data_IF_400752069132
#
_entry.id   IF_400752069132
#
_cell.length_a   1.000
_cell.length_b   1.000
_cell.length_c   1.000
_cell.angle_alpha   90.00
_cell.angle_beta   90.00
_cell.angle_gamma   90.00
#
_symmetry.space_group_name_H-M   'P 1'
#
loop_
_entity.id
_entity.type
_entity.pdbx_description
1 polymer ?
#
# COMPACT_ATOMS: atom_id res chain seq x y z
N UNK A 1 -5.16 2.20 22.66
CA UNK A 1 -3.94 2.15 21.53
C UNK A 1 -3.39 0.86 20.74
N UNK A 2 -3.13 -0.16 21.56
CA UNK A 2 -3.11 -1.70 21.22
C UNK A 2 -3.78 -2.11 20.30
N UNK A 3 -5.19 -2.12 21.36
CA UNK A 3 -6.67 -2.46 20.68
C UNK A 3 -7.24 -2.14 19.69
N UNK A 4 -7.04 -0.21 19.42
CA UNK A 4 -7.17 -0.04 17.94
C UNK A 4 -6.31 0.32 16.61
N UNK A 5 -4.83 -0.20 17.09
CA UNK A 5 -4.26 -0.87 15.75
C UNK A 5 -4.49 -2.00 15.48
N UNK A 6 -4.78 -3.23 16.43
CA UNK A 6 -5.46 -4.56 15.90
C UNK A 6 -6.61 -4.43 15.09
N UNK A 7 -7.44 -3.90 15.75
CA UNK A 7 -9.12 -3.55 15.44
C UNK A 7 -8.98 -2.87 13.67
N UNK A 8 -8.09 -1.96 13.26
CA UNK A 8 -8.02 -1.44 12.37
C UNK A 8 -6.87 -2.30 11.23
N UNK A 9 -6.10 -3.30 11.89
CA UNK A 9 -5.34 -4.07 11.17
C UNK A 9 -5.98 -4.96 10.59
N UNK A 10 -6.92 -5.27 11.60
CA UNK A 10 -8.32 -6.55 11.31
C UNK A 10 -9.42 -5.95 10.08
N UNK A 11 -9.78 -4.93 10.29
CA UNK A 11 -10.63 -4.34 9.32
C UNK A 11 -10.15 -3.89 7.72
N UNK A 12 -8.46 -3.70 8.26
CA UNK A 12 -8.10 -3.58 6.65
C UNK A 12 -7.49 -4.87 5.45
N UNK A 13 -7.88 -5.91 6.75
CA UNK A 13 -7.70 -7.90 6.22
C UNK A 13 -8.94 -7.81 5.77
N UNK A 14 -10.12 -7.30 6.61
CA UNK A 14 -11.94 -8.18 6.08
C UNK A 14 -12.26 -6.75 4.87
N UNK A 15 -11.70 -5.74 4.99
CA UNK A 15 -11.76 -5.10 3.82
C UNK A 15 -11.34 -5.54 2.13
N UNK A 16 -10.12 -6.29 2.43
CA UNK A 16 -9.97 -7.16 1.30
C UNK A 16 -10.46 -8.08 1.29
N UNK A 17 -10.90 -8.49 1.66
CA UNK A 17 -11.69 -9.26 1.52
C UNK A 17 -13.44 -9.26 0.78
N UNK A 18 -13.55 -8.14 1.46
CA UNK A 18 -14.75 -7.35 0.85
C UNK A 18 -14.70 -7.16 -0.16
N UNK A 19 -13.31 -6.81 -1.19
CA UNK A 19 -13.62 -6.58 -1.87
C UNK A 19 -12.89 -7.13 -3.33
N UNK A 20 -12.55 -8.20 -2.92
CA UNK A 20 -12.44 -9.52 -3.43
C UNK A 20 -14.15 -10.08 -4.63
N UNK A 21 -15.20 -9.54 -3.57
CA UNK A 21 -16.29 -9.68 -3.49
C UNK A 21 -17.28 -8.45 -4.61
N UNK A 22 -16.78 -7.33 -4.49
CA UNK A 22 -17.16 -6.05 -4.98
C UNK A 22 -17.01 -6.50 -6.64
N UNK A 23 -17.88 -6.33 -7.06
CA UNK A 23 -18.04 -6.34 -8.78
C UNK A 23 -17.70 -4.69 -9.55
N UNK A 24 -16.92 -4.49 -9.65
CA UNK A 24 -16.08 -3.32 -9.70
C UNK A 24 -16.50 -3.37 -11.70
N UNK A 25 -16.79 -2.57 -12.30
CA UNK A 25 -17.66 -2.00 -13.76
C UNK A 25 -16.37 -2.58 -14.70
N UNK A 26 -16.29 -3.45 -15.55
CA UNK A 26 -15.67 -3.43 -16.18
C UNK A 26 -14.67 -2.30 -17.47
N UNK A 27 -14.01 -2.22 -16.89
CA UNK A 27 -12.90 -0.63 -17.57
C UNK A 27 -12.74 -0.48 -18.50
N UNK A 28 -13.23 -1.23 -19.39
CA UNK A 28 -12.98 -1.44 -21.11
C UNK A 28 -14.70 -1.44 -21.68
N UNK A 29 -15.77 -1.87 -20.79
CA UNK A 29 -16.86 -2.01 -21.19
C UNK A 29 -18.23 -1.22 -20.79
N UNK A 30 -17.89 -0.38 -19.86
CA UNK A 30 -18.59 0.86 -19.79
C UNK A 30 -19.72 1.53 -20.33
N UNK A 31 -19.35 1.63 -21.80
CA UNK A 31 -19.99 2.56 -22.72
C UNK A 31 -20.33 2.39 -23.99
N UNK A 32 -20.55 0.82 -24.40
CA UNK A 32 -21.09 0.29 -25.14
C UNK A 32 -22.54 -0.12 -24.87
N UNK A 33 -23.61 0.86 -25.33
CA UNK A 33 -24.87 0.88 -24.74
C UNK A 33 -25.77 -0.45 -24.81
N UNK A 34 -26.56 -1.04 -23.50
CA UNK A 34 -27.54 -2.38 -23.53
C UNK A 34 -28.75 -2.29 -24.57
N UNK A 35 -28.30 -1.64 -26.34
CA UNK A 35 -29.05 -1.79 -27.51
C UNK A 35 -27.95 -2.03 -28.43
N UNK A 36 -29.06 -3.14 -28.69
CA UNK A 36 -28.79 -4.45 -29.99
C UNK A 36 -27.20 -4.16 -30.67
N UNK A 37 -26.99 -5.06 -30.14
CA UNK A 37 -25.15 -5.17 -31.35
C UNK A 37 -23.84 -6.11 -30.43
N UNK A 38 -24.53 -7.46 -30.26
CA UNK A 38 -23.35 -8.26 -30.33
C UNK A 38 -22.45 -7.96 -28.78
N UNK A 39 -22.67 -7.56 -27.90
CA UNK A 39 -22.36 -7.00 -26.67
C UNK A 39 -20.71 -7.48 -26.96
N UNK A 40 -19.67 -7.15 -27.65
CA UNK A 40 -19.01 -7.14 -28.14
C UNK A 40 -17.94 -6.01 -27.84
N UNK A 41 -16.40 -6.25 -27.62
CA UNK A 41 -15.26 -5.15 -27.44
C UNK A 41 -15.34 -4.46 -28.73
N UNK A 42 -15.06 -2.86 -28.96
CA UNK A 42 -14.80 -2.66 -30.12
C UNK A 42 -13.63 -2.86 -30.79
N UNK A 43 -12.62 -3.36 -30.36
CA UNK A 43 -11.44 -3.73 -30.45
C UNK A 43 -11.70 -5.68 -30.99
N UNK A 44 -12.69 -6.33 -30.97
CA UNK A 44 -12.68 -7.67 -31.28
C UNK A 44 -13.43 -7.88 -32.57
N UNK A 45 -13.45 -7.95 -33.47
CA UNK A 45 -13.91 -8.62 -34.90
C UNK A 45 -14.89 -9.85 -34.74
N UNK A 46 -15.83 -9.81 -35.47
CA UNK A 46 -15.95 -11.80 -35.65
C UNK A 46 -16.92 -11.96 -34.55
N UNK A 47 -17.65 -11.55 -33.40
CA UNK A 47 -18.41 -11.75 -32.00
C UNK A 47 -19.58 -12.67 -32.57
N UNK A 48 -20.10 -12.30 -34.07
CA UNK A 48 -21.23 -13.19 -34.15
C UNK A 48 -21.08 -14.76 -33.80
N UNK A 49 -21.82 -14.77 -32.22
CA UNK A 49 -22.06 -16.52 -31.87
C UNK A 49 -23.23 -16.42 -32.54
N UNK A 50 -23.82 -16.33 -33.83
CA UNK A 50 -25.27 -16.76 -33.97
C UNK A 50 -25.15 -18.03 -34.46
N UNK A 51 -25.32 -19.16 -33.59
CA UNK A 51 -25.65 -20.06 -33.82
C UNK A 51 -26.81 -20.94 -35.02
N UNK A 52 -26.80 -20.28 -36.15
CA UNK A 52 -27.95 -20.23 -36.85
C UNK A 52 -27.74 -21.45 -37.69
N UNK A 53 -28.59 -23.02 -36.63
CA UNK A 53 -28.69 -24.11 -37.04
C UNK A 53 -29.06 -23.96 -38.96
N UNK A 54 -28.40 -23.91 -39.81
CA UNK A 54 -28.69 -24.08 -40.96
C UNK A 54 -27.82 -24.15 -41.87
N UNK A 55 -28.07 -25.69 -42.40
CA UNK A 55 -27.48 -26.72 -43.26
C UNK A 55 -27.02 -25.77 -44.76
N UNK A 56 -25.69 -25.87 -44.98
CA UNK A 56 -25.19 -26.42 -46.57
C UNK A 56 -23.84 -25.78 -46.78
N UNK A 57 -22.89 -26.91 -47.20
CA UNK A 57 -21.48 -26.85 -46.90
C UNK A 57 -20.55 -25.75 -47.69
N UNK A 58 -19.55 -25.83 -47.14
CA UNK A 58 -18.44 -25.71 -48.00
C UNK A 58 -17.26 -25.78 -47.17
N UNK A 59 -16.02 -27.00 -47.63
CA UNK A 59 -15.07 -27.31 -46.56
C UNK A 59 -14.19 -25.73 -47.20
N UNK A 60 -14.11 -24.99 -45.94
CA UNK A 60 -13.38 -23.91 -45.79
C UNK A 60 -12.72 -24.17 -44.37
N UNK A 61 -11.46 -24.52 -43.86
CA UNK A 61 -10.85 -24.40 -42.58
C UNK A 61 -10.46 -22.91 -42.47
N UNK A 62 -11.43 -21.73 -42.14
CA UNK A 62 -11.21 -20.30 -41.56
C UNK A 62 -10.96 -20.85 -40.24
N UNK A 63 -9.95 -21.17 -39.68
CA UNK A 63 -9.57 -20.65 -38.48
C UNK A 63 -10.35 -18.91 -38.45
N UNK A 64 -11.14 -18.96 -37.54
CA UNK A 64 -11.48 -17.67 -36.93
C UNK A 64 -10.73 -16.91 -35.63
N UNK A 65 -9.17 -16.90 -36.52
CA UNK A 65 -8.62 -15.84 -35.24
C UNK A 65 -9.61 -14.98 -34.64
N UNK A 66 -10.06 -14.71 -33.75
CA UNK A 66 -10.32 -13.25 -33.06
C UNK A 66 -9.69 -12.01 -33.25
N UNK A 67 -9.60 -11.36 -33.97
CA UNK A 67 -8.76 -10.49 -34.61
C UNK A 67 -8.82 -9.78 -33.93
N UNK A 68 -8.04 -9.27 -32.78
CA UNK A 68 -8.18 -7.50 -32.11
C UNK A 68 -7.55 -6.88 -33.14
N UNK A 69 -8.62 -5.94 -33.28
CA UNK A 69 -8.58 -4.95 -34.40
C UNK A 69 -7.08 -4.00 -34.05
N UNK A 70 -5.78 -4.22 -34.13
CA UNK A 70 -4.82 -3.47 -34.06
C UNK A 70 -5.38 -1.74 -34.18
N UNK A 71 -6.10 -1.70 -35.46
CA UNK A 71 -6.37 -0.32 -35.87
C UNK A 71 -7.41 0.43 -35.14
N UNK A 72 -8.08 -0.11 -34.87
CA UNK A 72 -8.94 0.97 -33.53
C UNK A 72 -7.72 1.89 -32.42
N UNK A 73 -7.01 1.25 -32.35
CA UNK A 73 -5.93 2.24 -31.31
C UNK A 73 -5.20 2.88 -31.91
N UNK A 74 -4.32 1.61 -32.68
CA UNK A 74 -3.18 2.53 -33.57
C UNK A 74 -2.57 2.38 -34.80
N UNK A 75 -1.99 3.44 -35.30
CA UNK A 75 -2.14 3.75 -36.85
C UNK A 75 -1.22 2.60 -37.35
N UNK A 76 -0.21 1.90 -36.62
CA UNK A 76 0.34 0.59 -37.15
C UNK A 76 1.09 -0.30 -35.95
N UNK A 77 1.31 -1.31 -36.67
CA UNK A 77 1.46 -2.41 -36.03
C UNK A 77 2.72 -2.15 -35.01
N UNK A 78 3.45 -1.30 -35.56
CA UNK A 78 4.36 -0.80 -34.71
C UNK A 78 4.42 0.16 -33.64
N UNK A 79 3.30 0.60 -33.32
CA UNK A 79 2.68 1.77 -32.62
C UNK A 79 2.07 0.73 -31.54
N UNK A 80 1.39 -0.03 -31.74
CA UNK A 80 0.66 -0.80 -30.96
C UNK A 80 1.39 -2.17 -30.46
N UNK A 81 2.74 -2.65 -30.96
CA UNK A 81 3.69 -2.94 -30.10
C UNK A 81 4.57 -2.28 -29.10
N UNK A 82 4.91 -0.80 -29.23
CA UNK A 82 5.37 0.31 -28.51
C UNK A 82 4.30 -0.24 -27.02
N UNK A 83 3.15 0.07 -27.58
CA UNK A 83 2.43 0.25 -26.42
C UNK A 83 2.05 -1.08 -25.64
N UNK A 84 1.96 -2.01 -26.60
CA UNK A 84 2.32 -3.10 -25.59
C UNK A 84 3.58 -3.25 -24.53
N UNK A 85 4.74 -2.85 -25.16
CA UNK A 85 6.28 -2.75 -23.98
C UNK A 85 5.91 -2.00 -22.81
N UNK A 86 5.51 -0.53 -23.44
CA UNK A 86 5.33 0.36 -22.19
C UNK A 86 4.16 -0.14 -21.30
N UNK A 87 2.93 -0.85 -21.33
CA UNK A 87 2.05 -1.76 -20.49
C UNK A 87 2.62 -2.57 -19.46
N UNK A 88 3.62 -3.18 -20.27
CA UNK A 88 4.34 -4.38 -19.92
C UNK A 88 5.60 -3.43 -18.39
N UNK A 89 6.08 -2.83 -19.12
CA UNK A 89 6.96 -1.96 -17.99
C UNK A 89 6.15 -1.02 -17.11
N UNK A 90 5.02 -0.60 -16.84
CA UNK A 90 4.00 -0.13 -16.13
C UNK A 90 3.92 -1.39 -15.08
N UNK A 91 3.27 -1.94 -15.66
CA UNK A 91 2.95 -3.19 -14.99
C UNK A 91 3.95 -3.50 -13.84
N UNK A 92 5.20 -3.93 -14.73
CA UNK A 92 6.35 -4.44 -13.43
C UNK A 92 6.94 -3.43 -12.90
N UNK A 93 6.89 -1.92 -12.93
CA UNK A 93 7.43 -1.18 -11.94
C UNK A 93 6.53 -0.70 -11.19
N UNK A 94 5.24 -0.74 -11.48
CA UNK A 94 4.31 -0.35 -10.44
C UNK A 94 4.43 -1.73 -9.09
N UNK A 95 4.07 -2.46 -10.01
CA UNK A 95 4.34 -4.01 -9.20
C UNK A 95 5.42 -3.83 -8.19
N UNK A 96 6.82 -3.46 -8.44
CA UNK A 96 8.17 -3.60 -8.07
C UNK A 96 7.97 -2.57 -6.93
N UNK A 97 7.38 -1.63 -7.07
CA UNK A 97 7.30 -0.58 -6.08
C UNK A 97 6.70 -1.01 -5.09
N UNK A 98 5.10 -0.87 -5.46
CA UNK A 98 3.74 -1.08 -4.17
C UNK A 98 3.91 -2.64 -3.83
N UNK A 99 4.48 -3.81 -4.61
CA UNK A 99 4.43 -5.00 -3.97
C UNK A 99 5.37 -5.28 -2.82
N UNK A 100 6.70 -5.22 -3.70
CA UNK A 100 8.09 -5.51 -3.27
C UNK A 100 8.65 -4.39 -1.76
N UNK A 101 9.03 -2.90 -2.94
CA UNK A 101 9.85 -2.15 -2.18
C UNK A 101 9.40 -1.62 -1.10
N UNK A 102 8.36 -0.90 -1.45
CA UNK A 102 7.59 -0.27 -0.49
C UNK A 102 7.14 -1.06 0.94
N UNK A 103 6.59 -2.17 1.00
CA UNK A 103 6.58 -2.96 2.08
C UNK A 103 8.09 -3.50 2.62
N UNK A 104 8.90 -4.07 1.83
CA UNK A 104 10.14 -4.05 2.49
C UNK A 104 10.68 -3.62 2.68
N UNK A 105 10.78 -1.88 2.42
CA UNK A 105 11.16 -0.52 3.14
C UNK A 105 10.67 -0.38 4.90
N UNK A 106 9.39 -0.74 4.38
CA UNK A 106 8.64 -0.18 5.80
C UNK A 106 8.82 -1.52 6.79
N UNK A 107 9.01 -2.69 6.76
CA UNK A 107 9.95 -4.06 7.22
C UNK A 107 11.07 -3.69 8.06
N UNK A 108 11.89 -3.54 7.40
CA UNK A 108 13.24 -2.75 7.61
C UNK A 108 13.61 -1.87 8.85
N UNK A 109 12.61 -1.04 9.03
CA UNK A 109 12.70 0.04 10.69
C UNK A 109 11.64 -1.14 11.28
N UNK A 110 11.52 -2.25 11.44
CA UNK A 110 10.53 -2.90 12.38
C UNK A 110 11.23 -3.86 13.07
N UNK A 111 12.37 -4.18 12.20
CA UNK A 111 13.55 -4.81 13.02
C UNK A 111 13.98 -4.71 13.98
N UNK A 112 13.80 -3.71 14.58
CA UNK A 112 14.16 -3.56 16.01
C UNK A 112 16.04 -3.26 15.97
N UNK A 113 16.92 -2.97 14.93
CA UNK A 113 17.81 -2.16 14.18
C UNK A 113 17.83 -0.55 14.87
N UNK A 114 18.32 -0.47 16.03
CA UNK A 114 18.76 0.95 16.34
C UNK A 114 19.59 1.48 15.62
N UNK A 115 19.78 1.42 14.18
CA UNK A 115 20.83 1.85 13.54
C UNK A 115 20.34 3.14 12.57
N UNK A 116 20.87 4.49 12.88
CA UNK A 116 20.98 5.54 11.78
C UNK A 116 20.68 5.25 10.62
N UNK A 117 21.49 4.51 10.30
CA UNK A 117 21.33 3.79 8.77
C UNK A 117 20.41 3.24 8.23
N UNK A 118 19.70 2.39 9.01
CA UNK A 118 18.56 2.17 8.42
C UNK A 118 17.58 3.06 8.71
N UNK A 119 17.65 3.88 9.20
CA UNK A 119 16.45 5.20 9.05
C UNK A 119 16.58 5.82 7.60
N UNK A 120 18.28 6.15 6.72
CA UNK A 120 18.35 6.66 5.86
C UNK A 120 18.37 5.50 4.47
N UNK A 121 18.05 4.14 4.96
CA UNK A 121 18.36 3.25 3.81
C UNK A 121 16.52 2.92 3.76
N UNK A 122 15.81 3.21 4.92
CA UNK A 122 14.24 3.37 4.48
C UNK A 122 13.93 4.86 3.60
N UNK A 123 14.81 6.03 4.58
CA UNK A 123 14.09 7.48 3.60
C UNK A 123 14.61 7.22 1.77
N UNK A 124 16.05 7.10 1.36
CA UNK A 124 16.05 6.92 0.57
C UNK A 124 15.57 6.49 -0.31
N UNK A 125 15.50 4.94 -0.12
CA UNK A 125 14.58 3.84 -0.82
C UNK A 125 13.54 4.00 -1.02
N UNK A 126 12.59 5.04 -0.08
CA UNK A 126 11.25 5.36 -0.53
C UNK A 126 11.21 6.57 -1.59
N UNK A 127 12.54 7.39 -1.12
CA UNK A 127 12.12 8.54 -2.59
C UNK A 127 12.29 8.07 -3.86
N UNK A 128 13.29 6.91 -3.67
CA UNK A 128 13.99 6.54 -4.96
C UNK A 128 12.88 5.75 -5.61
N UNK A 129 12.18 4.54 -4.40
CA UNK A 129 10.64 3.91 -5.26
C UNK A 129 9.63 4.71 -5.61
N UNK A 130 9.51 6.02 -5.08
CA UNK A 130 8.49 6.93 -5.19
C UNK A 130 8.70 7.47 -6.84
N UNK A 131 10.43 7.92 -6.76
CA UNK A 131 10.18 8.36 -8.51
C UNK A 131 10.30 7.05 -9.53
N UNK A 132 10.86 5.96 -9.33
CA UNK A 132 9.72 5.03 -10.05
C UNK A 132 8.80 4.82 -10.07
N UNK A 133 7.82 4.79 -8.85
CA UNK A 133 6.12 5.18 -9.12
C UNK A 133 6.19 6.18 -10.42
N UNK A 134 6.33 7.46 -10.10
CA UNK A 134 6.19 8.26 -10.83
C UNK A 134 6.32 8.05 -12.62
N UNK A 135 7.98 7.53 -12.81
CA UNK A 135 7.81 7.31 -14.25
C UNK A 135 6.73 5.96 -14.65
N UNK A 136 6.31 4.81 -14.03
CA UNK A 136 5.33 4.13 -13.93
C UNK A 136 3.96 4.54 -14.30
N UNK A 137 3.40 5.47 -13.17
CA UNK A 137 2.26 6.34 -13.26
C UNK A 137 2.23 7.56 -14.64
N UNK A 138 3.35 7.46 -15.29
CA UNK A 138 3.38 8.67 -16.39
C UNK A 138 3.18 7.43 -17.37
N UNK A 139 3.29 6.49 -17.39
CA UNK A 139 3.29 5.36 -18.23
C UNK A 139 2.11 4.97 -19.24
N UNK A 140 1.02 4.57 -17.26
CA UNK A 140 -0.18 4.52 -16.99
C UNK A 140 -1.08 5.89 -17.91
N UNK A 141 -0.42 7.09 -17.57
CA UNK A 141 -1.50 8.30 -18.14
C UNK A 141 -1.65 7.74 -19.42
N UNK A 142 -0.27 8.17 -20.34
CA UNK A 142 0.53 7.74 -21.50
C UNK A 142 -0.92 6.68 -21.97
N UNK A 143 -0.92 5.47 -21.30
CA UNK A 143 -2.10 4.72 -21.89
C UNK A 143 -3.15 4.80 -22.46
N UNK A 144 -3.55 5.44 -20.93
CA UNK A 144 -4.97 6.19 -20.75
C UNK A 144 -5.25 6.77 -21.79
N UNK A 145 -4.53 8.01 -21.80
CA UNK A 145 -4.69 8.72 -23.33
C UNK A 145 -5.27 8.07 -24.49
N UNK A 146 -4.05 7.50 -24.75
CA UNK A 146 -4.43 6.54 -26.19
C UNK A 146 -5.58 5.85 -26.24
N UNK A 147 -6.18 5.20 -25.19
CA UNK A 147 -7.35 4.56 -25.01
C UNK A 147 -8.37 5.32 -24.50
N UNK A 148 -8.52 6.59 -24.34
CA UNK A 148 -9.11 7.41 -23.84
C UNK A 148 -10.73 7.33 -24.19
N UNK A 149 -11.11 7.33 -25.89
CA UNK A 149 -12.08 6.74 -26.46
C UNK A 149 -13.11 5.67 -25.96
N UNK A 150 -11.93 4.54 -25.71
CA UNK A 150 -12.98 3.39 -25.23
C UNK A 150 -13.01 3.43 -23.77
N UNK A 151 -13.38 4.29 -22.70
CA UNK A 151 -13.37 4.45 -21.45
C UNK A 151 -12.45 4.37 -20.29
N UNK A 152 -11.33 4.08 -20.87
CA UNK A 152 -10.24 3.44 -19.61
C UNK A 152 -10.06 4.45 -18.10
N UNK A 153 -10.11 5.72 -18.27
CA UNK A 153 -10.67 6.84 -17.34
C UNK A 153 -11.80 6.56 -16.36
N UNK A 154 -12.68 5.75 -17.04
CA UNK A 154 -14.13 5.51 -15.86
C UNK A 154 -13.63 4.30 -14.91
N UNK A 155 -12.35 3.71 -15.14
CA UNK A 155 -11.61 2.01 -14.19
C UNK A 155 -11.55 2.26 -13.15
N UNK A 156 -11.83 1.97 -11.85
CA UNK A 156 -11.11 1.50 -10.72
C UNK A 156 -9.99 2.06 -10.62
N UNK A 157 -8.39 1.70 -12.02
CA UNK A 157 -7.26 1.51 -11.42
C UNK A 157 -6.38 3.11 -12.21
N UNK A 158 -6.94 3.41 -12.90
CA UNK A 158 -6.38 4.75 -13.20
C UNK A 158 -6.61 5.95 -12.74
N UNK A 159 -8.12 5.81 -11.53
CA UNK A 159 -8.61 6.81 -10.98
C UNK A 159 -7.52 6.58 -9.31
N UNK A 160 -8.13 5.42 -8.63
CA UNK A 160 -6.91 4.90 -7.80
C UNK A 160 -5.49 4.70 -7.68
N UNK A 161 -5.05 4.42 -8.66
CA UNK A 161 -4.04 4.76 -8.99
C UNK A 161 -3.07 6.30 -9.05
N UNK A 162 -3.77 7.40 -9.45
CA UNK A 162 -3.67 8.38 -9.12
C UNK A 162 -4.16 9.31 -8.01
N UNK A 163 -4.79 8.87 -7.63
CA UNK A 163 -5.06 9.12 -5.82
C UNK A 163 -3.75 8.66 -4.68
N UNK A 164 -3.42 7.43 -5.11
CA UNK A 164 -2.01 6.64 -4.53
C UNK A 164 -0.69 7.68 -4.97
N UNK A 165 -0.72 7.93 -6.05
CA UNK A 165 0.21 9.27 -6.60
C UNK A 165 0.45 10.21 -5.45
N UNK A 166 -0.61 10.56 -5.34
CA UNK A 166 -1.13 12.16 -5.23
C UNK A 166 -0.62 12.08 -3.87
N UNK A 167 -1.23 10.92 -2.94
CA UNK A 167 -1.40 10.55 -1.54
C UNK A 167 0.11 10.05 -1.26
N UNK A 168 0.75 9.43 -2.13
CA UNK A 168 1.97 8.90 -1.59
C UNK A 168 3.40 11.02 -1.59
N UNK A 169 2.66 11.36 -2.35
CA UNK A 169 3.81 12.83 -2.49
C UNK A 169 3.89 13.04 -0.73
N UNK A 170 2.59 13.34 0.05
CA UNK A 170 2.77 13.29 1.05
C UNK A 170 3.72 13.21 2.16
N UNK A 171 3.71 11.64 2.09
CA UNK A 171 4.81 10.74 2.83
C UNK A 171 6.00 11.03 3.55
N UNK A 172 7.00 11.59 2.48
CA UNK A 172 7.95 12.18 2.95
C UNK A 172 8.26 13.37 3.80
N UNK A 173 7.37 14.28 3.13
CA UNK A 173 7.07 15.13 3.81
C UNK A 173 6.49 15.44 5.81
N UNK A 174 5.55 14.05 5.77
CA UNK A 174 5.29 13.96 6.78
C UNK A 174 6.19 13.16 7.83
N UNK A 175 7.48 12.29 7.13
CA UNK A 175 8.28 11.83 7.48
C UNK A 175 9.53 13.00 8.07
N UNK A 176 9.61 13.75 7.00
CA UNK A 176 10.52 14.36 7.07
C UNK A 176 10.04 15.68 8.58
N UNK A 177 8.69 16.50 8.77
CA UNK A 177 8.43 17.03 9.82
C UNK A 177 8.40 15.98 10.78
N UNK A 178 8.12 14.92 11.18
CA UNK A 178 8.29 14.03 11.95
C UNK A 178 9.31 13.90 12.68
N UNK A 179 10.92 13.37 11.66
CA UNK A 179 12.14 13.30 11.88
C UNK A 179 12.65 14.47 12.79
N UNK A 180 12.27 15.52 11.99
CA UNK A 180 13.36 16.76 12.52
C UNK A 180 12.50 17.47 14.09
N UNK A 181 11.41 17.32 14.02
CA UNK A 181 10.46 17.24 15.37
C UNK A 181 11.10 16.83 16.46
N UNK A 182 11.40 14.94 16.30
CA UNK A 182 12.18 14.31 16.88
C UNK A 182 13.52 14.42 17.50
N UNK A 183 14.25 14.98 16.27
CA UNK A 183 15.34 15.28 16.58
C UNK A 183 15.46 16.16 17.85
N UNK A 184 15.12 17.24 17.21
CA UNK A 184 14.94 18.17 17.93
C UNK A 184 14.75 18.46 19.55
N UNK A 185 13.66 17.37 19.93
CA UNK A 185 13.57 16.86 21.08
C UNK A 185 14.50 16.03 21.76
N UNK A 186 15.08 15.04 21.08
CA UNK A 186 16.16 14.60 21.65
C UNK A 186 17.38 15.70 22.02
N UNK A 187 17.48 16.31 21.32
CA UNK A 187 18.74 17.26 21.70
C UNK A 187 18.33 18.09 22.29
N UNK A 188 17.29 18.90 22.37
CA UNK A 188 16.49 19.37 23.77
C UNK A 188 16.64 18.54 25.40
N UNK A 189 16.16 17.60 25.37
CA UNK A 189 16.53 16.72 26.45
C UNK A 189 17.93 16.69 26.96
N UNK A 190 18.80 16.30 25.80
CA UNK A 190 20.09 15.86 26.30
C UNK A 190 21.34 17.37 26.49
N UNK A 191 20.60 18.56 26.32
CA UNK A 191 20.90 19.64 26.72
C UNK A 191 19.99 20.81 27.89
N UNK A 192 19.29 19.41 28.80
CA UNK A 192 18.86 20.13 29.58
C UNK A 192 17.64 20.87 29.67
N UNK A 193 17.28 21.82 28.56
CA UNK A 193 15.82 22.15 28.21
C UNK A 193 14.47 21.81 28.09
N UNK A 194 13.86 22.58 28.66
CA UNK A 194 12.14 22.29 29.32
C UNK A 194 11.55 21.73 27.30
N UNK A 195 11.14 20.64 27.56
CA UNK A 195 10.70 20.02 25.93
C UNK A 195 10.05 18.69 26.70
N UNK A 196 8.97 18.47 25.88
CA UNK A 196 8.14 16.90 25.21
C UNK A 196 8.99 16.21 25.45
N UNK A 197 8.73 14.77 25.67
CA UNK A 197 9.84 13.47 25.54
C UNK A 197 9.65 13.30 24.21
N UNK A 198 10.89 13.07 23.70
CA UNK A 198 10.68 12.43 22.25
C UNK A 198 9.74 10.82 22.04
N UNK A 199 8.98 10.69 21.07
CA UNK A 199 8.01 10.32 20.86
C UNK A 199 6.97 10.62 19.28
N UNK A 200 5.96 9.96 19.12
CA UNK A 200 5.48 10.34 17.68
C UNK A 200 4.75 11.57 18.08
N UNK A 201 5.12 12.12 17.14
CA UNK A 201 4.36 13.12 16.98
C UNK A 201 3.04 12.86 15.84
N UNK A 202 2.20 14.11 16.03
CA UNK A 202 0.46 14.37 15.15
C UNK A 202 1.31 13.82 13.88
N UNK A 203 2.60 14.96 13.03
CA UNK A 203 2.63 14.38 11.80
C UNK A 203 3.24 12.79 11.35
N UNK A 204 3.95 12.45 12.55
CA UNK A 204 4.66 10.79 12.35
C UNK A 204 3.72 9.67 13.01
N UNK A 205 2.26 9.89 13.09
CA UNK A 205 0.85 9.34 13.20
C UNK A 205 0.35 9.42 11.85
N UNK A 206 0.19 10.63 11.28
CA UNK A 206 -0.71 10.43 9.88
C UNK A 206 0.26 9.98 9.15
N UNK A 207 1.82 10.20 8.94
CA UNK A 207 2.87 8.87 7.84
C UNK A 207 2.61 7.63 8.27
N UNK A 208 2.23 7.46 9.81
CA UNK A 208 2.59 5.99 9.78
C UNK A 208 1.15 5.24 9.24
N UNK A 209 0.01 6.27 9.63
CA UNK A 209 -1.27 5.23 9.15
C UNK A 209 -1.32 5.58 7.32
N UNK A 210 -1.13 6.71 7.21
CA UNK A 210 -1.40 6.80 5.64
C UNK A 210 -0.29 5.64 4.40
N UNK A 211 1.17 5.85 5.49
CA UNK A 211 1.51 4.81 4.71
C UNK A 211 1.30 3.41 4.77
N UNK A 212 0.42 3.16 6.01
CA UNK A 212 -0.50 1.29 5.59
C UNK A 212 -1.34 1.41 5.20
N UNK A 213 -1.99 2.23 4.65
CA UNK A 213 -3.70 2.60 4.04
C UNK A 213 -2.69 2.44 2.38
N UNK A 214 -1.77 3.11 1.92
CA UNK A 214 -1.24 3.21 0.63
C UNK A 214 -0.26 1.45 0.17
N UNK A 215 0.05 1.03 1.10
CA UNK A 215 0.79 -0.13 1.12
C UNK A 215 -0.85 -0.88 0.00
N UNK A 216 -1.69 -0.89 1.19
CA UNK A 216 -2.89 -2.04 0.93
C UNK A 216 -3.49 -1.42 -0.32
N UNK A 217 -3.44 -0.10 -0.53
CA UNK A 217 -4.50 0.53 -1.53
C UNK A 217 -3.17 0.40 -2.95
N UNK A 218 -1.67 -0.04 -2.76
CA UNK A 218 -1.26 0.14 -3.90
C UNK A 218 -1.33 -1.70 -4.68
N UNK A 219 -1.19 -2.68 -3.52
CA UNK A 219 -1.46 -3.85 -4.02
C UNK A 219 -3.23 -3.82 -4.67
N UNK A 220 -4.07 -3.18 -4.03
CA UNK A 220 -5.32 -3.38 -4.36
C UNK A 220 -5.05 -2.78 -6.13
N UNK A 221 -4.49 -1.70 -6.16
CA UNK A 221 -4.41 -0.99 -7.06
C UNK A 221 -4.03 -1.93 -8.47
N UNK A 222 -2.73 -2.75 -8.09
CA UNK A 222 -1.83 -3.23 -9.01
C UNK A 222 -2.85 -4.65 -9.75
N UNK A 223 -3.14 -5.47 -8.51
CA UNK A 223 -4.62 -6.16 -9.11
C UNK A 223 -5.77 -5.79 -9.73
N UNK A 224 -6.37 -4.46 -9.91
CA UNK A 224 -7.09 -4.16 -10.76
C UNK A 224 -6.26 -3.20 -11.89
N UNK A 225 -5.36 -3.35 -12.09
CA UNK A 225 -4.34 -3.41 -13.50
C UNK A 225 -4.42 -4.77 -13.85
N UNK A 226 -4.17 -5.31 -13.33
CA UNK A 226 -3.96 -6.65 -13.73
C UNK A 226 -5.26 -6.89 -14.66
N UNK A 227 -6.32 -6.88 -14.00
CA UNK A 227 -7.82 -6.96 -14.17
C UNK A 227 -8.07 -6.40 -15.73
N UNK A 228 -7.50 -4.80 -15.79
CA UNK A 228 -8.04 -3.83 -16.24
C UNK A 228 -6.89 -4.41 -17.94
N UNK A 229 -5.74 -4.98 -17.54
CA UNK A 229 -5.21 -5.13 -18.82
C UNK A 229 -5.87 -6.75 -19.45
N UNK A 230 -6.30 -7.21 -18.71
CA UNK A 230 -7.47 -8.92 -19.06
C UNK A 230 -8.28 -8.67 -19.83
N UNK A 231 -8.95 -7.43 -20.12
CA UNK A 231 -9.89 -7.07 -20.99
C UNK A 231 -8.78 -5.94 -21.82
N UNK A 232 -7.94 -5.75 -22.11
CA UNK A 232 -7.39 -4.71 -23.19
C UNK A 232 -6.96 -5.29 -24.05
N UNK A 233 -7.25 -4.87 -25.21
CA UNK A 233 -6.63 -5.17 -26.77
C UNK A 233 -4.77 -5.71 -26.48
N UNK A 234 -4.11 -5.82 -25.36
CA UNK A 234 -2.72 -5.30 -25.40
C UNK A 234 -2.03 -6.96 -25.28
N UNK A 235 -3.38 -7.89 -24.68
CA UNK A 235 -2.76 -8.92 -23.87
C UNK A 235 -3.73 -10.36 -24.39
N UNK A 236 -2.90 -10.95 -24.28
CA UNK A 236 -3.95 -12.72 -24.58
C UNK A 236 -4.43 -12.98 -23.24
N UNK A 237 -5.55 -13.89 -23.44
CA UNK A 237 -6.53 -14.30 -22.25
C UNK A 237 -5.37 -14.73 -21.36
N UNK A 238 -4.48 -15.91 -22.04
CA UNK A 238 -3.32 -16.80 -21.60
C UNK A 238 -2.31 -16.12 -20.29
N UNK A 239 -1.68 -14.97 -21.56
CA UNK A 239 -0.92 -13.84 -20.79
C UNK A 239 -1.69 -12.84 -19.51
N UNK A 240 -2.91 -13.01 -19.68
CA UNK A 240 -3.35 -11.80 -18.57
C UNK A 240 -4.05 -12.91 -17.16
N UNK A 241 -4.33 -14.64 -17.91
CA UNK A 241 -3.99 -15.79 -16.59
C UNK A 241 -2.35 -15.88 -15.62
N UNK A 242 -1.50 -16.03 -17.05
CA UNK A 242 -0.32 -16.07 -16.07
C UNK A 242 0.37 -14.78 -15.34
N UNK A 243 0.30 -13.95 -15.59
CA UNK A 243 -0.03 -12.50 -14.95
C UNK A 243 -0.74 -12.52 -13.69
N UNK A 244 -2.27 -12.76 -13.74
CA UNK A 244 -2.77 -12.60 -12.52
C UNK A 244 -2.05 -13.35 -11.47
N UNK A 245 -2.49 -14.75 -11.50
CA UNK A 245 -1.30 -15.90 -10.79
C UNK A 245 -0.34 -15.43 -10.20
N UNK A 246 0.54 -15.29 -11.24
CA UNK A 246 1.95 -14.62 -10.60
C UNK A 246 1.88 -13.33 -9.82
N UNK A 247 1.24 -12.23 -9.92
CA UNK A 247 0.83 -11.33 -9.00
C UNK A 247 0.32 -11.77 -7.75
N UNK A 248 -1.13 -12.56 -7.76
CA UNK A 248 -1.45 -13.11 -6.53
C UNK A 248 -0.76 -13.70 -5.48
N UNK A 249 -0.14 -14.44 -6.20
CA UNK A 249 1.25 -15.24 -4.94
C UNK A 249 2.13 -14.29 -4.79
N UNK A 250 2.69 -13.34 -5.42
CA UNK A 250 3.87 -12.54 -4.81
C UNK A 250 3.13 -11.36 -4.15
N UNK A 251 2.01 -11.04 -4.85
CA UNK A 251 1.50 -10.16 -3.33
C UNK A 251 0.91 -10.75 -2.47
N UNK A 252 0.03 -11.68 -2.28
CA UNK A 252 -0.22 -12.39 -0.97
C UNK A 252 0.78 -12.74 0.06
N UNK A 253 2.14 -12.91 -0.96
CA UNK A 253 3.04 -13.75 -0.36
C UNK A 253 3.64 -12.24 1.12
N UNK A 254 4.00 -11.52 -0.13
CA UNK A 254 4.66 -9.94 0.46
C UNK A 254 3.49 -9.49 1.78
N UNK A 255 2.26 -9.32 1.38
CA UNK A 255 1.26 -8.70 2.47
C UNK A 255 1.59 -10.46 3.78
N UNK A 256 0.97 -11.02 3.73
CA UNK A 256 1.52 -11.95 4.45
C UNK A 256 2.72 -11.84 5.10
N UNK A 257 3.68 -11.29 4.97
CA UNK A 257 5.32 -11.20 5.27
C UNK A 257 4.94 -9.98 6.30
N UNK A 258 4.36 -8.52 5.55
CA UNK A 258 4.13 -7.50 6.29
C UNK A 258 3.70 -7.26 7.32
N UNK A 259 2.42 -8.33 6.94
CA UNK A 259 1.30 -8.03 8.06
C UNK A 259 1.80 -8.66 9.52
N UNK A 260 3.28 -10.25 9.03
CA UNK A 260 3.65 -10.89 10.71
C UNK A 260 4.06 -9.91 11.18
N UNK A 261 5.32 -9.14 10.30
CA UNK A 261 6.49 -8.09 10.94
C UNK A 261 5.41 -7.02 11.83
N UNK A 262 4.28 -6.53 11.04
CA UNK A 262 3.28 -5.36 11.76
C UNK A 262 2.76 -5.90 12.99
N UNK A 263 2.21 -6.94 13.12
CA UNK A 263 1.84 -7.72 14.55
C UNK A 263 2.83 -7.74 15.74
N UNK A 264 3.81 -8.65 15.19
CA UNK A 264 5.17 -8.96 15.90
C UNK A 264 5.74 -7.36 16.67
N UNK A 265 5.64 -6.84 15.79
CA UNK A 265 6.11 -5.19 16.20
C UNK A 265 5.49 -4.96 17.20
N UNK A 266 3.99 -4.58 16.87
CA UNK A 266 3.36 -4.04 17.69
C UNK A 266 2.90 -4.88 18.86
N UNK A 267 3.01 -6.38 18.93
CA UNK A 267 2.82 -6.87 19.85
C UNK A 267 3.95 -6.95 20.96
N UNK A 268 5.45 -6.85 20.32
CA UNK A 268 6.61 -6.52 21.34
C UNK A 268 6.28 -5.08 22.05
N UNK A 269 6.26 -4.38 21.19
CA UNK A 269 5.67 -2.55 21.75
C UNK A 269 5.21 -2.57 22.43
N UNK A 270 3.57 -3.59 23.00
CA UNK A 270 2.82 -3.24 23.43
C UNK A 270 2.87 -3.84 25.36
N UNK A 271 4.15 -5.33 24.80
CA UNK A 271 4.84 -5.73 26.15
C UNK A 271 5.53 -5.40 26.55
N UNK A 272 6.84 -4.29 25.99
CA UNK A 272 7.26 -3.07 26.85
C UNK A 272 6.86 -2.36 26.97
N UNK A 273 5.67 -1.59 27.13
CA UNK A 273 5.27 -0.45 28.07
C UNK A 273 4.57 -1.05 29.09
N UNK A 274 3.99 -2.09 28.74
CA UNK A 274 3.02 -2.47 30.23
C UNK A 274 4.29 -3.13 31.19
N UNK A 275 5.67 -3.50 30.97
CA UNK A 275 6.45 -3.94 31.67
C UNK A 275 6.65 -2.29 32.56
N UNK A 276 7.17 -1.66 31.62
CA UNK A 276 7.86 -0.05 31.94
C UNK A 276 6.21 0.66 32.84
N UNK A 277 5.47 0.03 32.79
CA UNK A 277 4.19 1.18 33.69
C UNK A 277 4.32 -0.08 35.02
N UNK A 278 4.67 -1.39 34.55
CA UNK A 278 4.94 -1.90 35.97
C UNK A 278 5.82 -1.83 37.03
N UNK A 279 6.64 -1.22 36.58
CA UNK A 279 7.76 -1.07 36.97
C UNK A 279 7.95 0.49 37.48
N UNK A 280 7.37 1.37 36.87
CA UNK A 280 7.16 2.60 37.83
C UNK A 280 5.92 2.33 38.77
N UNK A 281 5.12 1.31 38.58
CA UNK A 281 3.98 1.44 39.94
C UNK A 281 4.69 0.55 40.60
N UNK A 282 5.80 -0.42 41.07
CA UNK A 282 6.24 -0.93 41.89
C UNK A 282 7.51 -0.01 42.31
N UNK A 283 7.84 1.36 41.62
CA UNK A 283 9.17 2.76 42.32
C UNK A 283 7.86 3.03 43.32
N UNK A 284 6.72 3.38 42.85
CA UNK A 284 5.98 4.38 43.51
C UNK A 284 5.56 3.63 44.77
N UNK A 285 5.09 2.33 44.90
CA UNK A 285 4.22 1.60 46.06
C UNK A 285 5.64 1.33 46.86
N UNK A 286 6.50 1.33 46.55
CA UNK A 286 8.48 1.34 47.43
C UNK A 286 8.39 2.36 48.05
N UNK A 287 7.95 3.90 47.59
CA UNK A 287 8.35 5.12 48.35
C UNK A 287 6.82 5.59 48.75
N UNK A 288 5.98 5.27 48.90
CA UNK A 288 4.81 4.96 49.87
C UNK A 288 4.86 4.51 51.38
N UNK A 289 5.77 3.57 51.14
CA UNK A 289 6.07 2.71 52.46
C UNK A 289 7.36 2.76 53.18
N UNK A 290 8.47 4.15 52.78
CA UNK A 290 9.72 5.01 53.73
C UNK A 290 8.31 6.03 54.93
N UNK A 291 9.14 6.12 55.90
CA UNK A 291 8.36 6.64 56.92
C UNK A 291 8.69 7.90 57.02
N UNK A 292 7.78 8.68 56.78
CA UNK A 292 8.11 9.97 56.44
C UNK A 292 9.04 10.87 57.64
N UNK A 293 10.08 11.58 57.18
CA UNK A 293 11.16 12.24 57.22
C UNK A 293 10.63 12.68 58.95
N UNK A 294 9.71 12.86 59.36
CA UNK A 294 9.06 13.39 60.75
C UNK A 294 8.76 12.56 61.70
N UNK A 295 9.26 11.33 61.30
CA UNK A 295 8.95 10.58 62.50
C UNK A 295 10.52 10.06 63.34
N UNK A 296 12.01 10.83 62.84
CA UNK A 296 13.00 11.37 63.08
C UNK A 296 13.24 11.89 64.23
N UNK A 297 12.85 13.21 64.61
CA UNK A 297 13.12 13.94 65.03
C UNK A 297 12.30 14.08 66.64
N UNK A 298 12.03 12.55 66.91
CA UNK A 298 11.30 12.71 68.38
C UNK A 298 11.99 11.59 69.11
N UNK A 299 13.31 11.53 68.81
CA UNK A 299 14.10 10.57 69.46
C UNK A 299 15.60 11.01 70.08
N UNK A 300 15.65 12.82 69.60
CA UNK A 300 17.13 13.38 69.86
C UNK A 300 16.59 14.22 70.88
N UNK A 301 15.90 14.07 71.57
CA UNK A 301 16.16 15.22 72.63
C UNK A 301 15.37 15.41 73.63
N UNK A 302 15.33 14.68 74.75
CA UNK A 302 15.19 15.10 76.71
C UNK A 302 16.23 14.62 77.10
N UNK A 303 16.52 15.81 77.71
CA UNK A 303 17.49 16.16 78.71
C UNK A 303 16.91 16.15 79.59
N UNK A 304 17.21 15.24 80.52
CA UNK A 304 17.32 14.55 82.48
C UNK A 304 17.95 15.80 82.98
N UNK A 305 17.48 16.97 83.70
CA UNK A 305 18.09 17.42 84.72
C UNK A 305 17.95 16.78 85.91
N UNK A 306 18.62 16.43 87.22
CA UNK A 306 18.68 16.61 88.57
C UNK A 306 17.62 15.71 89.47
N UNK A 307 18.00 15.09 89.72
CA UNK A 307 18.15 15.55 91.41
C UNK A 307 18.59 13.66 91.75
#
# INVERSE_FOLDING_TARGET
MARSSIIALTTAASLLVTTANAQFGYGWRGGFGDGDGDGCPPWVSGCDGSDDSGDSGDSGSSSSSNGISQGALFSSPAEFDRATRILIAHAVLASAVWVLFIPSLAILLRLNLKNPIVLKIHAIGQILSYIIFIVAAGMGIWLAQQSAAYGVWNDPHPKLGLAILALAFFQPIFGAIHHSIYKRRVQNVQAGKPTKLPGRTAPGRVHLWLGRLLIVLGMINGGLGIRLASFSPFQTDSTSTKAKIAYSVIAATMFLLYLVFVITFELRRARSKTEEMRSRERVIANKDGLPSYDESEESVGRPSRYS
#
